data_IF_637778425659
#
_entry.id   IF_637778425659
#
_cell.length_a   1.000
_cell.length_b   1.000
_cell.length_c   1.000
_cell.angle_alpha   90.00
_cell.angle_beta   90.00
_cell.angle_gamma   90.00
#
_symmetry.space_group_name_H-M   'P 1'
#
loop_
_entity.id
_entity.type
_entity.pdbx_description
1 polymer ?
#
# COMPACT_ATOMS: atom_id res chain seq x y z
N UNK A 1 -4.10 22.80 -16.25
CA UNK A 1 -4.16 24.38 -15.54
C UNK A 1 -3.85 25.08 -16.73
N UNK A 2 -3.02 25.66 -16.64
CA UNK A 2 -2.64 26.50 -18.11
C UNK A 2 -3.16 26.77 -18.82
N UNK A 3 -3.77 25.60 -19.62
CA UNK A 3 -4.38 25.75 -21.23
C UNK A 3 -5.71 26.30 -20.55
N UNK A 4 -6.46 25.73 -19.58
CA UNK A 4 -7.63 26.20 -19.07
C UNK A 4 -8.12 28.27 -18.93
N UNK A 5 -6.60 28.61 -18.27
CA UNK A 5 -6.40 29.75 -18.03
C UNK A 5 -6.06 30.65 -19.21
N UNK A 6 -5.57 30.05 -20.17
CA UNK A 6 -5.58 30.97 -21.32
C UNK A 6 -6.66 30.99 -22.39
N UNK A 7 -7.57 29.82 -21.85
CA UNK A 7 -8.82 29.82 -22.72
C UNK A 7 -9.92 30.73 -21.96
N UNK A 8 -9.95 31.18 -21.04
CA UNK A 8 -10.25 31.64 -20.41
C UNK A 8 -10.64 33.02 -20.25
N UNK A 9 -9.25 33.48 -20.18
CA UNK A 9 -8.60 34.93 -20.24
C UNK A 9 -8.99 35.77 -21.69
N UNK A 10 -10.33 37.04 -20.95
CA UNK A 10 -10.86 37.87 -21.97
C UNK A 10 -9.98 38.85 -22.99
N UNK A 11 -8.64 38.80 -22.20
CA UNK A 11 -7.57 39.40 -22.85
C UNK A 11 -6.82 38.42 -23.41
N UNK A 12 -5.40 38.41 -24.20
CA UNK A 12 -4.40 37.80 -24.55
C UNK A 12 -3.37 37.94 -23.16
N UNK A 13 -3.05 36.89 -22.31
CA UNK A 13 -2.33 37.00 -21.11
C UNK A 13 -0.53 37.37 -22.11
N UNK A 14 -0.19 38.02 -21.51
CA UNK A 14 1.65 38.54 -22.17
C UNK A 14 2.13 37.11 -21.74
N UNK A 15 3.79 37.10 -22.12
CA UNK A 15 4.75 36.23 -21.61
C UNK A 15 5.16 36.89 -19.79
N UNK A 16 4.77 37.46 -19.19
CA UNK A 16 5.32 37.84 -17.72
C UNK A 16 4.51 37.29 -17.41
N UNK A 17 2.39 37.57 -17.82
CA UNK A 17 1.67 37.00 -16.88
C UNK A 17 1.30 35.58 -16.89
N UNK A 18 2.05 34.66 -17.96
CA UNK A 18 1.93 33.35 -17.98
C UNK A 18 2.96 32.58 -17.74
N UNK A 19 4.33 33.64 -17.17
CA UNK A 19 5.26 33.02 -16.47
C UNK A 19 4.81 33.00 -14.83
N UNK A 20 4.06 34.41 -14.79
CA UNK A 20 3.81 34.40 -12.95
C UNK A 20 2.96 33.01 -12.56
N UNK A 21 2.22 32.80 -13.69
CA UNK A 21 0.93 32.05 -13.37
C UNK A 21 1.52 30.35 -13.47
N UNK A 22 2.56 30.24 -14.40
CA UNK A 22 3.12 28.68 -13.92
C UNK A 22 4.28 28.72 -12.67
N UNK A 23 4.83 30.12 -12.23
CA UNK A 23 5.17 29.68 -10.80
C UNK A 23 4.76 29.48 -9.61
N UNK A 24 3.24 30.61 -10.06
CA UNK A 24 2.17 30.51 -8.82
C UNK A 24 1.73 28.60 -9.01
N UNK A 25 1.76 28.27 -10.29
CA UNK A 25 0.77 26.97 -9.82
C UNK A 25 2.56 26.21 -9.43
N UNK A 26 3.74 25.92 -9.62
CA UNK A 26 4.24 25.49 -9.26
C UNK A 26 4.92 25.18 -7.88
N UNK A 27 4.63 26.47 -7.29
CA UNK A 27 4.53 26.91 -5.50
C UNK A 27 3.36 26.20 -4.88
N UNK A 28 2.57 26.42 -5.55
CA UNK A 28 0.78 25.51 -5.16
C UNK A 28 1.25 24.25 -5.31
N UNK A 29 1.82 23.65 -6.67
CA UNK A 29 2.37 22.00 -6.26
C UNK A 29 3.25 21.91 -5.33
N UNK A 30 3.53 22.45 -5.09
CA UNK A 30 5.11 22.19 -4.22
C UNK A 30 4.52 22.33 -2.71
N UNK A 31 3.95 23.22 -2.37
CA UNK A 31 3.30 23.43 -1.15
C UNK A 31 2.36 22.25 -0.94
N UNK A 32 1.60 21.90 -1.45
CA UNK A 32 0.46 20.65 -1.47
C UNK A 32 1.22 19.36 -1.36
N UNK A 33 2.66 19.39 -2.38
CA UNK A 33 3.11 17.96 -2.27
C UNK A 33 4.13 17.77 -0.51
N UNK A 34 4.63 18.99 -0.14
CA UNK A 34 5.13 19.06 0.93
C UNK A 34 4.06 18.59 2.39
N UNK A 35 2.64 19.73 1.68
CA UNK A 35 1.45 18.96 3.12
C UNK A 35 1.16 17.53 3.16
N UNK A 36 1.35 16.65 2.10
CA UNK A 36 0.91 15.90 1.71
C UNK A 36 2.17 14.25 2.38
N UNK A 37 2.89 15.15 2.12
CA UNK A 37 4.77 14.37 2.66
C UNK A 37 4.57 14.30 3.94
N UNK A 38 4.33 15.26 5.17
CA UNK A 38 3.69 15.44 6.06
C UNK A 38 2.93 14.74 6.53
N UNK A 39 1.74 14.94 6.41
CA UNK A 39 0.97 14.15 6.68
C UNK A 39 0.85 12.29 6.90
N UNK A 40 1.90 12.38 5.49
CA UNK A 40 1.95 10.47 5.32
C UNK A 40 3.21 10.22 6.32
N UNK A 41 3.93 11.22 6.35
CA UNK A 41 4.95 11.06 7.45
C UNK A 41 4.35 10.90 9.26
N UNK A 42 3.31 11.98 9.47
CA UNK A 42 2.96 11.70 10.80
C UNK A 42 1.93 10.63 10.63
N UNK A 43 1.45 10.22 9.97
CA UNK A 43 0.40 9.20 10.13
C UNK A 43 1.32 7.93 10.43
N UNK A 44 2.60 7.59 9.71
CA UNK A 44 3.20 6.11 9.66
C UNK A 44 4.07 6.34 10.87
N UNK A 45 4.05 7.27 11.72
CA UNK A 45 4.96 7.62 12.62
C UNK A 45 3.91 7.41 14.02
N UNK A 46 2.59 6.92 13.90
CA UNK A 46 1.44 6.96 14.89
C UNK A 46 0.20 5.72 14.36
N UNK A 47 0.55 5.23 13.73
CA UNK A 47 -0.70 4.47 12.36
C UNK A 47 -0.75 2.87 13.66
N UNK A 48 0.72 2.31 13.98
CA UNK A 48 0.78 0.71 14.61
C UNK A 48 1.55 1.23 15.98
N UNK A 49 0.74 0.87 17.13
CA UNK A 49 1.62 0.71 18.30
C UNK A 49 2.59 -0.38 18.64
N UNK A 50 3.71 -0.05 19.53
CA UNK A 50 4.23 -1.20 19.24
C UNK A 50 3.92 -2.68 19.59
N UNK A 51 2.85 -2.47 20.71
CA UNK A 51 2.11 -3.81 20.82
C UNK A 51 1.61 -4.37 19.85
N UNK A 52 0.93 -3.46 19.01
CA UNK A 52 -0.02 -4.32 17.53
C UNK A 52 1.40 -5.05 16.91
N UNK A 53 1.99 -3.82 16.53
CA UNK A 53 3.31 -4.47 15.71
C UNK A 53 4.02 -5.59 16.60
N UNK A 54 4.28 -6.17 17.40
CA UNK A 54 4.64 -7.38 18.24
C UNK A 54 3.79 -8.22 18.02
N UNK A 55 2.41 -7.81 18.30
CA UNK A 55 1.50 -9.30 17.66
C UNK A 55 1.77 -9.29 16.15
N UNK A 56 1.64 -8.38 15.36
CA UNK A 56 2.04 -9.06 14.05
C UNK A 56 2.64 -9.78 14.13
N UNK A 57 4.20 -9.24 14.22
CA UNK A 57 5.24 -10.36 13.95
C UNK A 57 5.07 -11.46 14.60
N UNK A 58 4.56 -11.91 15.78
CA UNK A 58 4.23 -12.87 16.30
C UNK A 58 3.19 -14.03 15.69
N UNK A 59 2.32 -13.55 15.08
CA UNK A 59 0.78 -13.79 13.97
C UNK A 59 1.30 -14.69 12.97
N UNK A 60 2.09 -13.03 12.24
CA UNK A 60 3.28 -13.39 10.93
C UNK A 60 4.39 -14.32 11.14
N UNK A 61 5.13 -14.98 12.33
CA UNK A 61 6.03 -16.17 12.64
C UNK A 61 5.06 -17.59 12.41
N UNK A 62 3.72 -17.28 13.18
CA UNK A 62 3.19 -18.84 13.62
C UNK A 62 2.87 -19.22 11.98
N UNK A 63 1.93 -18.13 10.99
CA UNK A 63 1.40 -18.36 9.98
C UNK A 63 2.60 -19.04 8.92
N UNK A 64 3.88 -18.20 9.15
CA UNK A 64 5.16 -18.64 8.14
C UNK A 64 5.29 -20.09 8.38
N UNK A 65 5.50 -20.27 10.15
CA UNK A 65 5.94 -21.90 10.41
C UNK A 65 4.69 -22.80 10.11
N UNK A 66 3.39 -22.47 10.30
CA UNK A 66 2.54 -23.56 9.74
C UNK A 66 2.60 -23.64 8.18
N UNK A 67 2.56 -22.66 7.39
CA UNK A 67 2.96 -22.95 5.88
C UNK A 67 4.32 -23.54 5.42
N UNK A 68 5.02 -23.40 5.76
CA UNK A 68 6.50 -23.90 5.72
C UNK A 68 6.78 -25.71 6.29
N UNK A 69 6.11 -26.05 7.12
CA UNK A 69 5.45 -27.43 7.47
C UNK A 69 5.06 -27.72 7.15
N UNK A 70 4.13 -27.37 5.99
CA UNK A 70 2.56 -27.90 5.14
C UNK A 70 3.36 -28.03 3.43
N UNK A 71 3.98 -26.82 3.13
CA UNK A 71 4.41 -26.91 2.12
C UNK A 71 5.71 -26.55 1.67
N UNK A 72 6.92 -26.44 2.77
CA UNK A 72 8.32 -26.55 2.52
C UNK A 72 8.31 -25.04 2.51
N UNK A 73 7.43 -23.79 2.16
CA UNK A 73 7.73 -22.40 1.41
C UNK A 73 6.68 -21.26 1.55
N UNK A 74 6.20 -20.65 0.91
CA UNK A 74 5.63 -19.59 1.53
C UNK A 74 4.40 -19.40 -0.07
N UNK A 75 4.33 -20.58 -0.92
CA UNK A 75 3.61 -20.20 -2.18
C UNK A 75 2.38 -20.35 -1.93
N UNK A 76 1.62 -20.85 -0.39
CA UNK A 76 0.37 -20.67 -0.32
C UNK A 76 -0.31 -19.59 -0.01
N UNK A 77 0.99 -18.44 0.67
CA UNK A 77 0.61 -17.51 1.29
C UNK A 77 0.20 -16.37 -0.50
N UNK A 78 1.11 -16.41 -1.34
CA UNK A 78 0.96 -16.10 -2.56
C UNK A 78 0.16 -16.44 -3.39
N UNK A 79 -0.30 -17.51 -3.15
CA UNK A 79 -1.57 -18.14 -4.07
C UNK A 79 -2.82 -17.17 -3.43
N UNK A 80 -2.90 -17.36 -2.17
CA UNK A 80 -4.18 -16.46 -1.43
C UNK A 80 -4.60 -14.66 -1.91
N UNK A 81 -3.20 -14.64 -1.90
CA UNK A 81 -2.56 -13.04 -2.19
C UNK A 81 -3.41 -12.95 -3.39
N UNK A 82 -2.89 -13.53 -4.36
CA UNK A 82 -3.12 -13.80 -5.87
C UNK A 82 -4.61 -13.71 -6.05
N UNK A 83 -4.80 -14.44 -5.54
CA UNK A 83 -6.46 -14.98 -5.23
C UNK A 83 -7.52 -13.49 -5.03
N UNK A 84 -7.21 -13.23 -3.70
CA UNK A 84 -7.78 -12.04 -3.57
C UNK A 84 -7.58 -10.74 -3.98
N UNK A 85 -6.14 -10.37 -5.16
CA UNK A 85 -5.75 -9.86 -5.96
C UNK A 85 -6.78 -9.42 -7.25
N UNK A 86 -7.04 -11.05 -7.81
CA UNK A 86 -7.61 -11.44 -9.02
C UNK A 86 -9.31 -10.83 -8.72
N UNK A 87 -9.87 -11.58 -6.86
CA UNK A 87 -11.29 -11.22 -7.27
C UNK A 87 -11.68 -9.41 -7.37
N UNK A 88 -10.95 -8.95 -7.09
CA UNK A 88 -10.88 -7.51 -6.92
C UNK A 88 -10.63 -6.51 -8.18
N UNK A 89 -9.24 -7.16 -8.56
CA UNK A 89 -8.74 -6.34 -9.71
C UNK A 89 -9.25 -6.26 -11.29
N UNK A 90 -10.45 -7.54 -11.28
CA UNK A 90 -11.15 -8.29 -12.33
C UNK A 90 -11.19 -9.63 -12.14
N UNK A 91 -12.23 -9.81 -11.92
CA UNK A 91 -12.68 -11.52 -11.76
C UNK A 91 -12.37 -12.57 -12.87
N UNK A 92 -12.04 -11.70 -14.08
CA UNK A 92 -11.72 -12.65 -15.13
C UNK A 92 -10.21 -12.23 -15.81
N UNK A 93 -9.14 -12.76 -15.72
CA UNK A 93 -7.39 -11.58 -16.40
C UNK A 93 -7.68 -11.42 -17.68
N UNK A 94 -7.35 -10.26 -17.78
CA UNK A 94 -8.16 -9.48 -19.63
C UNK A 94 -6.55 -9.82 -20.09
N UNK A 95 -5.38 -9.87 -19.59
CA UNK A 95 -4.19 -10.41 -21.14
C UNK A 95 -3.00 -10.93 -19.86
N UNK A 96 -2.53 -12.10 -20.47
CA UNK A 96 -1.25 -12.85 -19.66
C UNK A 96 -0.61 -11.54 -19.23
N UNK A 97 -0.48 -10.87 -19.40
CA UNK A 97 1.25 -9.13 -19.10
C UNK A 97 0.22 -8.85 -17.91
N UNK A 98 -1.29 -8.97 -17.56
CA UNK A 98 -2.04 -8.45 -16.39
C UNK A 98 -1.88 -9.62 -15.25
N UNK A 99 -2.29 -10.94 -15.65
CA UNK A 99 -1.70 -11.99 -14.93
C UNK A 99 -0.30 -11.94 -14.42
N UNK A 100 0.68 -11.91 -15.05
CA UNK A 100 2.01 -11.85 -14.51
C UNK A 100 2.16 -10.71 -13.77
N UNK A 101 1.52 -9.42 -14.10
CA UNK A 101 1.56 -8.53 -12.88
C UNK A 101 0.81 -8.67 -11.41
N UNK A 102 -0.41 -9.34 -11.80
CA UNK A 102 -0.66 -9.70 -10.23
C UNK A 102 0.02 -10.54 -9.14
N UNK A 103 0.27 -11.38 -10.43
CA UNK A 103 1.07 -12.68 -9.77
C UNK A 103 2.33 -11.49 -9.17
N UNK A 104 3.10 -11.30 -9.93
CA UNK A 104 4.45 -10.03 -9.35
C UNK A 104 3.99 -9.62 -8.06
N UNK A 105 2.65 -9.07 -7.68
CA UNK A 105 2.18 -7.93 -6.78
C UNK A 105 1.74 -9.09 -5.89
N UNK A 106 1.37 -10.04 -6.07
CA UNK A 106 1.29 -11.05 -5.07
C UNK A 106 2.49 -11.37 -3.86
N UNK A 107 3.31 -12.00 -4.84
CA UNK A 107 4.61 -12.36 -4.24
C UNK A 107 5.22 -11.06 -3.36
N UNK A 108 5.40 -9.92 -4.18
CA UNK A 108 5.91 -8.85 -3.39
C UNK A 108 5.88 -8.19 -2.09
N UNK A 109 4.04 -8.39 -2.17
CA UNK A 109 3.18 -7.98 -1.10
C UNK A 109 3.07 -8.65 -0.10
N UNK A 110 3.42 -10.20 -0.37
CA UNK A 110 4.10 -10.78 1.65
C UNK A 110 5.68 -10.45 1.96
N UNK A 111 6.49 -10.51 0.69
CA UNK A 111 7.67 -9.80 1.42
C UNK A 111 7.75 -8.32 2.21
N UNK A 112 6.72 -7.28 1.61
CA UNK A 112 6.75 -6.18 2.24
C UNK A 112 6.08 -5.91 3.26
N UNK A 113 5.12 -7.07 3.81
CA UNK A 113 4.65 -7.60 5.08
C UNK A 113 5.36 -7.79 6.28
N UNK A 114 6.73 -9.09 5.99
CA UNK A 114 8.14 -8.91 6.47
C UNK A 114 8.97 -7.74 6.18
N UNK A 115 9.11 -6.43 5.77
CA UNK A 115 9.45 -5.28 5.35
C UNK A 115 9.30 -4.51 6.80
N UNK A 116 7.60 -4.61 6.93
CA UNK A 116 7.10 -3.57 6.86
C UNK A 116 7.58 -3.60 8.92
N UNK A 117 7.58 -5.35 9.07
CA UNK A 117 7.33 -5.69 10.65
C UNK A 117 9.16 -5.60 11.06
N UNK A 118 10.44 -5.65 9.83
CA UNK A 118 11.50 -5.23 10.37
C UNK A 118 12.12 -4.30 10.55
N UNK A 119 11.26 -3.14 9.61
CA UNK A 119 11.78 -1.86 9.33
C UNK A 119 10.86 -1.14 10.96
N UNK A 120 10.10 -1.20 11.75
CA UNK A 120 9.50 -0.82 12.26
C UNK A 120 10.28 0.05 13.21
N UNK A 121 10.57 0.97 13.93
CA UNK A 121 11.56 1.26 14.80
C UNK A 121 10.99 1.88 16.21
N UNK A 122 11.06 2.05 17.31
CA UNK A 122 10.53 1.95 18.71
C UNK A 122 10.61 3.24 18.19
N UNK A 123 11.73 4.40 18.05
CA UNK A 123 11.57 5.83 17.63
C UNK A 123 10.85 6.50 17.05
N UNK A 124 10.86 6.04 15.53
CA UNK A 124 10.95 6.43 14.29
C UNK A 124 10.01 5.77 13.24
N UNK A 125 9.26 4.87 13.86
CA UNK A 125 8.00 3.70 13.79
C UNK A 125 8.74 3.09 12.31
N UNK A 126 7.23 3.63 11.27
CA UNK A 126 7.49 3.03 10.03
C UNK A 126 7.58 4.48 8.98
N UNK A 127 8.42 5.75 9.44
CA UNK A 127 8.57 6.56 8.73
C UNK A 127 9.59 6.52 7.52
N UNK A 128 10.64 5.83 7.80
CA UNK A 128 11.31 5.23 6.80
C UNK A 128 11.00 4.40 5.43
N UNK A 129 9.45 4.28 5.70
CA UNK A 129 8.77 3.15 4.93
C UNK A 129 8.91 3.46 3.88
N UNK A 130 8.68 4.78 3.59
CA UNK A 130 8.13 5.69 2.24
C UNK A 130 9.63 5.29 1.22
N UNK A 131 10.89 5.89 1.36
CA UNK A 131 12.20 5.11 1.24
C UNK A 131 12.07 4.52 0.40
N UNK A 132 11.33 2.90 1.36
CA UNK A 132 12.41 1.41 1.01
C UNK A 132 11.07 0.80 0.24
N UNK A 133 9.90 1.41 -0.47
CA UNK A 133 8.98 0.81 -1.11
C UNK A 133 8.62 1.36 -2.26
N UNK A 134 9.88 2.15 -2.84
CA UNK A 134 9.48 3.12 -4.60
C UNK A 134 8.83 1.91 -5.38
N UNK A 135 9.91 0.85 -5.41
CA UNK A 135 9.73 0.39 -6.85
C UNK A 135 8.64 -0.62 -6.03
N UNK A 136 7.99 -1.48 -5.73
CA UNK A 136 6.68 -1.97 -5.28
C UNK A 136 5.51 -1.30 -5.27
N UNK A 137 5.91 -0.03 -5.30
CA UNK A 137 4.36 1.09 -5.30
C UNK A 137 4.53 1.91 -6.59
N UNK A 138 5.60 1.69 -7.28
CA UNK A 138 5.82 1.58 -9.14
C UNK A 138 4.43 0.23 -9.45
N UNK A 139 5.29 -0.48 -9.09
CA UNK A 139 4.60 -1.85 -9.67
C UNK A 139 3.11 -1.87 -9.74
N UNK A 140 2.78 -1.56 -8.53
CA UNK A 140 1.09 -1.45 -8.28
C UNK A 140 0.41 0.00 -9.32
N UNK A 141 1.24 0.97 -9.29
CA UNK A 141 0.59 1.95 -10.05
C UNK A 141 0.65 1.40 -11.27
N UNK A 142 1.28 0.45 -11.87
CA UNK A 142 1.67 0.08 -13.26
C UNK A 142 -0.10 -0.52 -13.65
N UNK A 143 -0.24 -1.09 -12.38
CA UNK A 143 -1.73 -1.98 -12.78
C UNK A 143 -2.77 -1.37 -13.14
N UNK A 144 -2.71 0.03 -13.23
CA UNK A 144 -3.69 0.58 -13.45
C UNK A 144 -4.76 0.54 -12.64
N UNK A 145 -5.08 -0.27 -11.84
CA UNK A 145 -6.25 -0.54 -10.65
C UNK A 145 -6.57 1.13 -9.23
N UNK A 146 -7.05 1.29 -8.98
CA UNK A 146 -8.04 2.28 -7.83
C UNK A 146 -6.49 2.10 -6.91
N UNK A 147 -6.61 2.72 -5.87
CA UNK A 147 -6.11 2.44 -4.71
C UNK A 147 -7.00 1.84 -3.70
N UNK A 148 -8.17 2.03 -3.44
CA UNK A 148 -8.95 1.59 -2.92
C UNK A 148 -9.40 -0.45 -3.37
N UNK A 149 -9.51 -0.63 -4.40
CA UNK A 149 -9.47 -1.95 -5.31
C UNK A 149 -7.97 -2.53 -4.93
N UNK A 150 -6.93 -2.05 -4.52
CA UNK A 150 -5.80 -2.55 -4.13
C UNK A 150 -5.68 -2.62 -2.36
N UNK A 151 -6.34 -1.72 -2.00
CA UNK A 151 -6.45 -1.44 -0.17
C UNK A 151 -7.72 -3.07 0.07
N UNK A 152 -8.54 -2.76 -0.93
CA UNK A 152 -9.49 -4.17 -0.49
C UNK A 152 -8.88 -6.00 -1.14
N UNK A 153 -8.06 -5.55 -1.96
CA UNK A 153 -7.61 -7.03 -2.18
C UNK A 153 -6.15 -6.92 -1.21
N UNK A 154 -5.62 -6.51 -0.55
CA UNK A 154 -5.00 -6.51 0.26
C UNK A 154 -5.38 -7.01 1.74
N UNK A 155 -5.91 -6.39 1.97
CA UNK A 155 -6.77 -6.57 3.25
C UNK A 155 -7.52 -8.19 3.51
N UNK A 156 -8.00 -8.64 2.40
CA UNK A 156 -8.86 -9.80 2.06
C UNK A 156 -7.78 -11.01 1.74
N UNK A 157 -6.63 -10.79 1.29
CA UNK A 157 -5.69 -11.36 1.34
C UNK A 157 -5.03 -11.88 2.64
N UNK A 158 -4.76 -10.78 3.39
CA UNK A 158 -3.65 -11.28 4.75
C UNK A 158 -5.01 -11.42 5.53
N UNK A 159 -6.07 -11.32 5.49
CA UNK A 159 -6.97 -11.74 6.48
C UNK A 159 -7.28 -13.23 6.07
N UNK A 160 -7.30 -13.99 4.95
CA UNK A 160 -7.39 -15.12 4.33
C UNK A 160 -6.05 -15.65 4.98
N UNK A 161 -5.03 -15.50 4.66
CA UNK A 161 -4.05 -15.79 5.01
C UNK A 161 -3.68 -16.30 6.43
N UNK A 162 -3.88 -15.65 7.08
CA UNK A 162 -3.95 -15.64 9.40
C UNK A 162 -5.56 -16.10 9.20
N UNK A 163 -6.31 -16.05 9.02
CA UNK A 163 -7.73 -16.79 9.61
C UNK A 163 -7.52 -18.03 8.94
N UNK A 164 -6.77 -18.69 8.18
CA UNK A 164 -6.77 -20.28 7.54
C UNK A 164 -5.68 -20.84 8.69
N UNK A 165 -4.65 -20.15 9.33
CA UNK A 165 -3.72 -20.41 10.16
C UNK A 165 -3.46 -20.21 11.56
N UNK A 166 -4.31 -19.33 11.81
CA UNK A 166 -4.38 -19.05 13.32
C UNK A 166 -5.90 -19.69 14.46
N UNK A 167 -5.47 -20.22 15.07
CA UNK A 167 -6.67 -20.96 15.87
C UNK A 167 -7.65 -19.92 16.37
N UNK A 168 -9.19 -20.62 16.42
CA UNK A 168 -10.10 -19.37 16.36
C UNK A 168 -10.33 -18.85 17.76
N UNK A 169 -9.74 -17.77 18.38
CA UNK A 169 -10.13 -17.09 19.55
C UNK A 169 -11.04 -15.88 18.94
N UNK A 170 -12.20 -15.77 18.88
CA UNK A 170 -12.81 -14.62 17.96
C UNK A 170 -12.63 -13.07 18.42
N UNK A 171 -12.08 -13.19 19.59
CA UNK A 171 -11.60 -11.78 20.61
C UNK A 171 -10.49 -11.29 19.84
N UNK A 172 -9.54 -12.09 19.61
CA UNK A 172 -8.02 -12.16 18.52
C UNK A 172 -8.33 -11.98 16.77
N UNK A 173 -9.71 -12.34 16.78
CA UNK A 173 -9.70 -12.01 14.81
C UNK A 173 -9.72 -10.33 14.89
N UNK A 174 -10.90 -10.50 15.63
CA UNK A 174 -11.42 -8.65 15.42
C UNK A 174 -10.13 -8.04 15.57
N UNK A 175 -9.39 -8.18 16.69
CA UNK A 175 -8.02 -7.15 16.70
C UNK A 175 -7.19 -7.68 15.67
N UNK A 176 -7.23 -8.67 15.23
CA UNK A 176 -5.97 -9.17 14.38
C UNK A 176 -6.49 -8.25 12.63
N UNK A 177 -7.70 -8.72 12.80
CA UNK A 177 -7.92 -7.85 11.14
C UNK A 177 -8.07 -6.11 11.59
N UNK A 178 -8.10 -5.71 12.90
CA UNK A 178 -7.57 -3.90 12.56
C UNK A 178 -6.08 -4.01 12.18
N UNK A 179 -5.78 -4.73 13.02
CA UNK A 179 -3.89 -4.86 12.70
C UNK A 179 -4.09 -4.56 11.30
N UNK A 180 -4.30 -5.40 10.73
CA UNK A 180 -4.33 -5.81 9.08
C UNK A 180 -4.73 -4.27 8.30
N UNK A 181 -5.98 -4.03 8.67
CA UNK A 181 -6.49 -2.87 8.13
C UNK A 181 -5.63 -1.66 8.00
N UNK A 182 -4.57 -1.60 9.49
CA UNK A 182 -3.78 -0.46 9.35
C UNK A 182 -2.77 -0.84 8.43
N UNK A 183 -2.24 -2.13 8.48
CA UNK A 183 -0.64 -2.88 7.15
C UNK A 183 -1.17 -2.22 5.92
N UNK A 184 -2.41 -2.34 5.67
CA UNK A 184 -3.16 -2.14 4.37
C UNK A 184 -3.04 -0.45 4.15
N UNK A 185 -3.24 0.48 4.90
CA UNK A 185 -3.55 1.69 4.95
C UNK A 185 -2.13 2.36 4.81
N UNK A 186 -0.96 1.83 5.60
CA UNK A 186 0.39 1.59 5.63
C UNK A 186 0.81 1.81 4.42
N UNK A 187 0.74 0.72 3.60
CA UNK A 187 0.61 0.75 1.59
C UNK A 187 0.12 1.66 1.20
N UNK A 188 -1.32 1.95 1.03
CA UNK A 188 -1.52 2.96 1.02
C UNK A 188 -0.70 4.47 1.05
N UNK A 189 -0.60 4.69 2.24
CA UNK A 189 0.29 5.84 2.28
C UNK A 189 1.93 6.39 1.72
N UNK A 190 2.30 4.91 1.42
CA UNK A 190 3.43 4.51 1.14
C UNK A 190 3.77 4.83 -0.68
N UNK A 191 2.54 4.23 -1.05
CA UNK A 191 2.59 4.01 -2.59
C UNK A 191 1.97 4.53 -3.35
N UNK A 192 0.56 5.10 -2.79
CA UNK A 192 -0.58 5.52 -3.61
C UNK A 192 -1.40 7.19 -3.46
#
# INVERSE_FOLDING_TARGET
MMVVLCEIAEDDMNEEQVKCWHTFFEEVQTAFNDGLATQRRSYLRKCISKKEMKTLATIWQQVQMKYKEEDGNLMKCHAIMYEALQYYCQKIPKTKKHIRKLEEIADRTIDVLNKIITIYDSTYKLTELIDRLDSYCYLCCTLNESPQTLWLAFNEGFTNIITTKVDENLENLVWVKQILCKVARVLEQVGF
#
